data_IF_909232612461
#
_entry.id   IF_909232612461
#
_cell.length_a   1.000
_cell.length_b   1.000
_cell.length_c   1.000
_cell.angle_alpha   90.00
_cell.angle_beta   90.00
_cell.angle_gamma   90.00
#
_symmetry.space_group_name_H-M   'P 1'
#
loop_
_entity.id
_entity.type
_entity.pdbx_description
1 polymer ?
#
# COMPACT_ATOMS: atom_id res chain seq x y z
N UNK A 1 -12.34 -11.14 -4.51
CA UNK A 1 -11.95 -9.89 -4.08
C UNK A 1 -10.49 -10.00 -3.98
N UNK A 2 -9.40 -9.68 -4.33
CA UNK A 2 -7.90 -10.25 -4.27
C UNK A 2 -7.70 -9.11 -2.86
N UNK A 3 -6.85 -9.63 -2.04
CA UNK A 3 -5.65 -8.67 -1.25
C UNK A 3 -4.43 -8.42 -2.18
N UNK A 4 -4.32 -6.86 -1.74
CA UNK A 4 -2.98 -6.35 -2.43
C UNK A 4 -2.39 -5.87 -1.34
N UNK A 5 -1.33 -6.66 -0.96
CA UNK A 5 -0.44 -6.08 0.08
C UNK A 5 0.88 -4.79 -0.57
N UNK A 6 1.01 -3.88 -0.27
CA UNK A 6 1.82 -2.88 -0.63
C UNK A 6 2.98 -2.57 0.26
N UNK A 7 4.23 -2.82 0.50
CA UNK A 7 5.41 -2.48 1.24
C UNK A 7 5.62 -0.94 1.00
N UNK A 8 5.71 -0.36 2.26
CA UNK A 8 6.18 1.39 2.15
C UNK A 8 7.70 1.26 2.07
N UNK A 9 7.75 2.66 1.59
CA UNK A 9 9.44 2.80 2.30
C UNK A 9 9.24 3.80 3.38
N UNK A 10 8.33 4.12 4.22
CA UNK A 10 8.21 4.86 5.74
C UNK A 10 7.31 4.59 6.15
N UNK A 11 6.75 4.84 6.94
CA UNK A 11 5.60 4.68 8.31
C UNK A 11 4.66 6.36 7.84
N UNK A 12 5.22 7.33 7.44
CA UNK A 12 4.92 8.78 6.69
C UNK A 12 4.40 8.27 5.25
N UNK A 13 4.67 7.50 4.37
CA UNK A 13 3.98 7.48 3.31
C UNK A 13 3.41 6.44 3.07
N UNK A 14 3.49 5.35 4.56
CA UNK A 14 1.84 4.22 4.73
C UNK A 14 0.87 4.71 5.09
N UNK A 15 1.03 6.02 5.41
CA UNK A 15 -0.28 6.96 6.41
C UNK A 15 -0.97 7.83 5.11
N UNK A 16 0.09 8.46 4.40
CA UNK A 16 0.05 9.26 3.55
C UNK A 16 -0.57 8.49 2.21
N UNK A 17 -0.17 7.59 1.87
CA UNK A 17 -1.13 6.73 1.10
C UNK A 17 -2.42 6.07 0.94
N UNK A 18 -2.77 6.03 2.87
CA UNK A 18 -3.77 5.72 3.40
C UNK A 18 -5.05 6.37 3.44
N UNK A 19 -4.57 7.80 3.49
CA UNK A 19 -5.60 9.32 3.45
C UNK A 19 -5.78 9.50 2.23
N UNK A 20 -4.92 9.15 0.98
CA UNK A 20 -5.14 8.94 -0.44
C UNK A 20 -6.12 8.75 -0.67
N UNK A 21 -5.72 6.89 -0.24
CA UNK A 21 -6.69 6.01 -1.03
C UNK A 21 -7.97 6.05 -0.77
N UNK A 22 -8.04 6.21 1.08
CA UNK A 22 -9.12 6.91 1.21
C UNK A 22 -10.01 7.66 1.14
N UNK A 23 -9.57 9.15 0.76
CA UNK A 23 -9.93 10.11 0.10
C UNK A 23 -10.76 9.56 -1.67
N UNK A 24 -9.87 8.78 -2.19
CA UNK A 24 -10.76 8.38 -3.41
C UNK A 24 -11.94 7.37 -3.21
N UNK A 25 -12.53 6.60 -1.78
CA UNK A 25 -13.14 5.67 -1.80
C UNK A 25 -12.33 4.74 -1.73
N UNK A 26 -11.31 4.45 -1.78
CA UNK A 26 -10.69 2.73 -1.80
C UNK A 26 -10.46 2.67 0.29
N UNK A 27 -11.01 1.65 0.39
CA UNK A 27 -10.81 1.20 1.55
C UNK A 27 -9.33 0.78 1.38
N UNK A 28 -8.90 1.09 2.27
CA UNK A 28 -7.46 0.72 3.17
C UNK A 28 -6.77 0.71 3.93
N UNK A 29 -5.88 -0.37 4.58
CA UNK A 29 -5.45 -0.22 6.08
C UNK A 29 -3.99 -0.04 6.01
N UNK A 30 -3.33 0.37 7.11
CA UNK A 30 -1.81 0.33 7.45
C UNK A 30 -1.66 -0.98 8.11
N UNK A 31 -0.81 -2.08 8.19
CA UNK A 31 -0.10 -2.82 8.20
C UNK A 31 0.51 -3.01 9.09
N UNK A 32 1.74 -3.46 9.91
CA UNK A 32 3.11 -3.93 9.80
C UNK A 32 3.08 -4.89 9.17
N UNK A 33 4.31 -4.93 8.08
CA UNK A 33 4.65 -5.99 7.00
C UNK A 33 5.26 -7.07 8.04
N UNK A 34 4.59 -8.25 7.64
CA UNK A 34 4.74 -9.35 8.38
C UNK A 34 6.35 -9.81 7.58
N UNK A 35 7.20 -10.80 8.55
CA UNK A 35 8.70 -11.13 8.29
C UNK A 35 8.97 -11.76 6.87
N UNK A 36 7.61 -12.52 6.44
CA UNK A 36 8.11 -13.14 5.51
C UNK A 36 7.55 -12.56 3.89
N UNK A 37 7.07 -11.08 4.04
CA UNK A 37 6.62 -10.70 2.36
C UNK A 37 7.21 -9.77 2.12
N UNK A 38 8.20 -8.67 2.51
CA UNK A 38 8.88 -7.88 2.30
C UNK A 38 9.95 -7.16 3.01
N UNK A 39 10.80 -6.87 2.66
CA UNK A 39 12.22 -6.03 2.95
C UNK A 39 11.49 -4.44 2.94
N UNK A 40 11.16 -3.38 3.89
CA UNK A 40 10.76 -2.38 3.66
C UNK A 40 10.77 -1.71 5.10
N UNK A 41 10.34 -0.01 5.51
CA UNK A 41 10.28 0.08 6.64
C UNK A 41 9.72 -0.23 7.57
N UNK A 42 9.01 -1.55 7.23
CA UNK A 42 8.01 -2.58 8.44
C UNK A 42 6.51 -2.23 8.53
N UNK A 43 6.05 -1.61 7.36
CA UNK A 43 4.91 -1.07 7.29
C UNK A 43 4.34 -1.32 5.80
N UNK A 44 3.03 -1.23 5.61
CA UNK A 44 2.62 -2.32 4.39
C UNK A 44 0.56 -1.46 4.23
N UNK A 45 0.24 -1.25 3.45
CA UNK A 45 -1.05 -1.10 3.20
C UNK A 45 -1.59 -2.40 2.45
N UNK A 46 -2.79 -2.52 3.17
CA UNK A 46 -3.52 -3.57 2.74
C UNK A 46 -4.78 -2.96 1.75
N UNK A 47 -5.36 -3.58 0.76
CA UNK A 47 -6.13 -3.39 0.21
C UNK A 47 -7.01 -4.16 -0.37
N UNK A 48 -8.26 -4.03 -1.05
CA UNK A 48 -9.28 -4.98 -1.49
C UNK A 48 -9.31 -4.70 -2.72
N UNK A 49 -8.44 -4.62 -3.46
CA UNK A 49 -8.66 -3.93 -5.40
C UNK A 49 -7.25 -4.54 -6.11
N UNK A 50 -7.50 -4.91 -7.21
CA UNK A 50 -6.24 -5.14 -7.60
C UNK A 50 -5.06 -4.12 -7.85
N UNK A 51 -3.89 -4.30 -7.61
CA UNK A 51 -2.78 -3.92 -7.88
C UNK A 51 -2.98 -3.14 -8.94
N UNK A 52 -2.97 -3.17 -10.14
CA UNK A 52 -3.14 -2.15 -11.17
C UNK A 52 -3.92 -1.22 -11.19
N UNK A 53 -4.79 -1.47 -10.64
CA UNK A 53 -5.63 0.16 -10.34
C UNK A 53 -5.15 1.31 -9.22
N UNK A 54 -4.35 0.52 -8.40
CA UNK A 54 -3.52 1.35 -7.24
C UNK A 54 -2.21 1.69 -7.15
N UNK A 55 -1.92 0.67 -8.44
CA UNK A 55 -0.25 1.41 -8.27
C UNK A 55 -0.34 2.86 -9.11
N UNK A 56 -0.87 3.00 -10.23
CA UNK A 56 -0.76 4.08 -10.69
C UNK A 56 -1.53 5.65 -9.80
N UNK A 57 -2.38 5.41 -9.30
CA UNK A 57 -2.76 5.93 -8.32
C UNK A 57 -1.74 6.72 -7.05
N UNK A 58 -0.84 5.62 -6.97
CA UNK A 58 -0.09 6.02 -5.70
C UNK A 58 1.06 6.73 -6.78
N UNK A 59 1.55 5.90 -7.85
CA UNK A 59 2.23 6.90 -8.67
C UNK A 59 1.92 8.56 -9.28
N UNK A 60 0.81 8.65 -9.17
CA UNK A 60 0.08 9.74 -9.48
C UNK A 60 0.51 10.86 -8.23
N UNK A 61 0.56 10.24 -7.13
CA UNK A 61 0.79 10.96 -6.10
C UNK A 61 2.30 11.00 -5.51
N UNK A 62 2.75 10.47 -6.08
CA UNK A 62 4.23 10.54 -6.12
C UNK A 62 4.56 10.40 -4.38
N UNK A 63 3.52 8.93 -4.18
CA UNK A 63 4.09 7.93 -2.91
C UNK A 63 4.99 7.13 -3.10
N UNK A 64 6.05 6.52 -2.89
CA UNK A 64 7.07 6.07 -3.02
C UNK A 64 6.69 4.56 -2.22
N UNK A 65 6.79 3.09 -2.87
CA UNK A 65 6.62 2.04 -2.40
C UNK A 65 7.86 1.15 -3.09
N UNK A 66 8.01 -0.06 -2.02
CA UNK A 66 9.16 -0.89 -2.06
C UNK A 66 8.71 -2.44 -3.24
N UNK A 67 7.51 -2.78 -3.19
CA UNK A 67 7.16 -3.84 -3.30
C UNK A 67 5.49 -4.32 -2.95
N UNK A 68 4.94 -4.98 -4.13
CA UNK A 68 3.63 -5.31 -4.07
C UNK A 68 3.44 -6.86 -3.89
N UNK A 69 2.54 -7.29 -3.58
CA UNK A 69 2.15 -8.98 -2.79
C UNK A 69 0.78 -9.39 -2.77
N UNK A 70 0.29 -9.86 -3.58
CA UNK A 70 -0.81 -10.52 -3.90
C UNK A 70 -1.22 -11.46 -2.78
N UNK A 71 -2.32 -11.74 -2.19
CA UNK A 71 -2.64 -12.52 -1.44
C UNK A 71 -4.08 -13.15 -1.65
#
# INVERSE_FOLDING_TARGET
MEKTIITMSSITYAMKAKEYLNSMGYKCEVERTRKNIGSGCGYSIVIMVHPDLVTPLLDRAGIPYKGIYRL
#
